data_IF_419403390212
#
_entry.id   IF_419403390212
#
_cell.length_a   1.000
_cell.length_b   1.000
_cell.length_c   1.000
_cell.angle_alpha   90.00
_cell.angle_beta   90.00
_cell.angle_gamma   90.00
#
_symmetry.space_group_name_H-M   'P 1'
#
loop_
_entity.id
_entity.type
_entity.pdbx_description
1 polymer ?
#
# COMPACT_ATOMS: atom_id res chain seq x y z
N UNK A 1 -15.80 0.03 -2.26
CA UNK A 1 -15.57 -1.34 -2.83
C UNK A 1 -14.16 -1.23 -1.99
N UNK A 2 -13.84 -2.55 -0.98
CA UNK A 2 -12.74 -3.30 -0.30
C UNK A 2 -11.33 -3.52 -1.37
N UNK A 3 -10.24 -3.23 -0.97
CA UNK A 3 -9.26 -3.19 -2.32
C UNK A 3 -9.01 -4.65 -1.92
N UNK A 4 -9.08 -5.23 -0.48
CA UNK A 4 -8.26 -6.44 -0.58
C UNK A 4 -9.54 -6.64 1.02
N UNK A 5 -9.49 -7.96 0.91
CA UNK A 5 -10.10 -9.09 1.67
C UNK A 5 -9.47 -8.67 3.35
N UNK A 6 -8.17 -8.79 3.20
CA UNK A 6 -7.55 -8.82 5.23
C UNK A 6 -6.95 -7.79 4.45
N UNK A 7 -7.15 -6.95 6.18
CA UNK A 7 -6.12 -5.61 6.67
C UNK A 7 -4.98 -5.49 7.00
N UNK A 8 -4.16 -4.49 6.91
CA UNK A 8 -3.04 -4.41 6.93
C UNK A 8 -2.43 -4.83 8.59
N UNK A 9 -2.31 -5.12 8.94
CA UNK A 9 -2.11 -5.28 11.15
C UNK A 9 -0.56 -5.74 11.34
N UNK A 10 0.56 -4.86 10.28
CA UNK A 10 2.06 -5.07 10.75
C UNK A 10 3.33 -5.53 10.66
N UNK A 11 2.20 -7.47 10.66
CA UNK A 11 2.90 -8.82 10.30
C UNK A 11 2.40 -9.16 9.16
N UNK A 12 1.63 -9.00 8.48
CA UNK A 12 1.06 -9.29 7.04
C UNK A 12 1.47 -8.67 6.20
N UNK A 13 2.35 -7.36 5.64
CA UNK A 13 2.58 -6.46 4.69
C UNK A 13 2.58 -7.41 3.21
N UNK A 14 3.91 -8.63 3.19
CA UNK A 14 4.08 -9.07 2.13
C UNK A 14 2.80 -10.05 1.36
N UNK A 15 2.21 -10.72 1.85
CA UNK A 15 0.72 -10.92 1.21
C UNK A 15 0.27 -9.97 1.49
N UNK A 16 -0.09 -8.96 1.89
CA UNK A 16 -1.16 -8.02 1.91
C UNK A 16 -0.37 -6.47 0.60
N UNK A 17 0.60 -6.56 0.41
CA UNK A 17 1.44 -6.03 -0.46
C UNK A 17 1.21 -6.31 -2.00
N UNK A 18 1.08 -7.77 -1.77
CA UNK A 18 0.79 -8.50 -3.43
C UNK A 18 -0.90 -8.39 -3.85
N UNK A 19 -1.69 -8.52 -2.90
CA UNK A 19 -3.16 -8.45 -3.28
C UNK A 19 -3.89 -6.56 -3.84
N UNK A 20 -2.77 -6.06 -2.82
CA UNK A 20 -2.91 -4.53 -3.20
C UNK A 20 -2.25 -4.22 -4.69
N UNK A 21 -1.13 -4.76 -5.41
CA UNK A 21 -0.45 -4.35 -6.12
C UNK A 21 -1.63 -5.30 -7.34
N UNK A 22 -2.25 -6.46 -6.99
CA UNK A 22 -3.21 -7.11 -8.43
C UNK A 22 -4.44 -6.21 -8.38
N UNK A 23 -4.89 -5.76 -7.55
CA UNK A 23 -5.96 -4.84 -7.31
C UNK A 23 -5.92 -3.32 -7.86
N UNK A 24 -5.11 -3.02 -7.90
CA UNK A 24 -5.06 -1.46 -8.57
C UNK A 24 -4.15 -1.94 -9.71
N UNK A 25 -3.40 -2.98 -10.14
CA UNK A 25 -3.45 -3.43 -11.75
C UNK A 25 -4.28 -3.30 -12.69
N UNK A 26 -5.43 -4.23 -11.86
CA UNK A 26 -6.63 -4.72 -12.33
C UNK A 26 -7.30 -3.43 -12.90
N UNK A 27 -7.63 -2.05 -12.02
CA UNK A 27 -8.03 -0.99 -12.32
C UNK A 27 -7.10 0.14 -13.13
N UNK A 28 -5.48 0.01 -13.19
CA UNK A 28 -5.22 0.71 -14.40
C UNK A 28 -4.48 2.19 -13.05
N UNK A 29 -4.47 1.71 -11.93
CA UNK A 29 -4.18 2.36 -10.73
C UNK A 29 -2.26 2.27 -10.30
N UNK A 30 -1.70 0.98 -11.08
CA UNK A 30 -0.74 0.81 -10.17
C UNK A 30 -0.03 1.75 -10.28
N UNK A 31 0.42 2.79 -11.59
CA UNK A 31 1.11 3.77 -11.71
C UNK A 31 1.33 4.86 -10.28
N UNK A 32 0.14 5.11 -9.58
CA UNK A 32 0.46 6.09 -8.16
C UNK A 32 1.14 5.17 -7.31
N UNK A 33 1.18 4.11 -6.80
CA UNK A 33 1.83 3.96 -6.08
C UNK A 33 3.73 3.21 -6.46
N UNK A 34 4.03 3.06 -7.75
CA UNK A 34 5.15 2.77 -8.14
C UNK A 34 6.29 4.04 -8.45
N UNK A 35 5.31 4.96 -8.28
CA UNK A 35 6.12 6.48 -9.27
C UNK A 35 6.61 6.62 -10.78
N UNK A 36 5.51 5.55 -11.74
CA UNK A 36 5.13 5.79 -13.02
C UNK A 36 4.14 6.67 -13.57
N UNK A 37 3.18 7.03 -12.83
CA UNK A 37 2.21 8.36 -12.78
C UNK A 37 2.70 9.00 -12.01
N UNK A 38 3.34 10.19 -12.58
CA UNK A 38 4.50 11.07 -12.69
C UNK A 38 3.38 12.52 -12.06
N UNK A 39 2.99 13.27 -11.31
CA UNK A 39 2.10 14.75 -11.11
C UNK A 39 2.30 15.38 -12.73
N UNK A 40 1.20 15.51 -13.21
CA UNK A 40 1.53 16.85 -13.91
C UNK A 40 1.97 18.19 -13.30
N UNK A 41 1.99 19.40 -14.00
CA UNK A 41 2.25 20.37 -14.00
C UNK A 41 1.11 20.94 -13.40
N UNK A 42 0.80 21.55 -12.27
CA UNK A 42 -0.59 22.52 -11.84
C UNK A 42 -1.64 23.26 -13.03
N UNK A 43 -0.92 23.85 -13.93
CA UNK A 43 -1.53 23.97 -14.88
C UNK A 43 -2.31 23.59 -16.21
N UNK A 44 -2.19 21.55 -16.12
CA UNK A 44 -2.23 21.36 -17.16
C UNK A 44 -3.97 20.95 -16.70
N UNK A 45 -4.36 20.55 -17.86
CA UNK A 45 -5.82 20.07 -17.92
C UNK A 45 -6.05 18.47 -17.09
N UNK A 46 -5.11 17.65 -17.31
CA UNK A 46 -4.80 16.21 -16.29
C UNK A 46 -4.60 16.41 -14.82
N UNK A 47 -3.94 17.64 -14.72
CA UNK A 47 -3.31 18.20 -13.06
C UNK A 47 -5.03 17.82 -12.37
N UNK A 48 -5.97 18.11 -12.49
CA UNK A 48 -7.44 17.26 -11.75
C UNK A 48 -7.71 16.12 -11.58
N UNK A 49 -7.72 15.60 -12.41
CA UNK A 49 -8.14 13.85 -13.30
C UNK A 49 -6.39 13.15 -11.94
N UNK A 50 -5.82 14.20 -12.33
CA UNK A 50 -4.52 12.84 -11.75
C UNK A 50 -4.77 13.25 -10.01
N UNK A 51 -4.94 14.42 -9.49
CA UNK A 51 -5.15 14.72 -7.94
C UNK A 51 -6.20 13.81 -7.23
N UNK A 52 -7.43 13.69 -8.30
CA UNK A 52 -8.61 12.54 -8.15
C UNK A 52 -8.36 11.36 -8.05
N UNK A 53 -7.66 10.98 -9.01
CA UNK A 53 -7.10 9.47 -8.79
C UNK A 53 -6.14 9.17 -7.44
N UNK A 54 -5.22 10.50 -7.70
CA UNK A 54 -4.07 10.07 -6.25
C UNK A 54 -5.08 9.55 -4.93
N UNK A 55 -5.90 11.32 -4.68
CA UNK A 55 -6.98 10.54 -3.23
C UNK A 55 -7.85 9.24 -3.49
N UNK A 56 -8.64 9.09 -4.50
CA UNK A 56 -8.90 7.64 -4.47
C UNK A 56 -8.13 6.90 -4.36
N UNK A 57 -6.60 6.34 -5.07
CA UNK A 57 -5.87 5.30 -4.16
C UNK A 57 -5.63 5.51 -3.01
N UNK A 58 -4.90 6.64 -2.72
CA UNK A 58 -4.59 6.96 -0.93
C UNK A 58 -6.44 5.87 -0.08
N UNK A 59 -7.21 6.58 -0.44
CA UNK A 59 -8.01 6.13 0.14
C UNK A 59 -8.22 4.28 0.13
N UNK A 60 -8.17 3.94 -0.73
CA UNK A 60 -8.31 3.00 -0.56
C UNK A 60 -7.20 2.06 0.22
N UNK A 61 -6.00 2.62 -0.15
CA UNK A 61 -5.02 1.86 0.78
C UNK A 61 -4.91 2.57 2.65
N UNK A 62 -5.70 3.24 3.04
CA UNK A 62 -5.63 3.68 4.19
C UNK A 62 -6.84 2.70 4.68
N UNK A 63 -7.71 2.23 4.04
CA UNK A 63 -9.21 1.46 4.31
C UNK A 63 -8.80 0.31 4.49
N UNK A 64 -7.65 -0.13 3.91
CA UNK A 64 -7.00 -1.43 3.91
C UNK A 64 -5.92 -1.80 4.90
N UNK A 65 -5.77 -0.71 5.81
CA UNK A 65 -5.21 -0.64 6.79
C UNK A 65 -5.55 -0.62 8.16
N UNK A 66 -5.45 -1.82 9.38
CA UNK A 66 -5.63 -2.10 10.76
C UNK A 66 -6.48 -0.15 11.60
N UNK A 67 -7.30 -0.26 12.35
CA UNK A 67 -7.73 0.75 12.68
C UNK A 67 -6.42 1.13 13.71
N UNK A 68 -5.73 0.15 14.05
CA UNK A 68 -4.05 0.18 15.35
C UNK A 68 -3.20 0.74 14.45
N UNK A 69 -3.11 1.02 13.65
CA UNK A 69 -1.73 1.52 12.44
C UNK A 69 -2.10 2.29 11.83
N UNK A 70 -3.58 2.88 10.99
CA UNK A 70 -3.71 3.45 10.25
C UNK A 70 -3.37 4.98 10.30
N UNK A 71 -3.46 5.03 12.00
CA UNK A 71 -3.27 6.75 12.08
C UNK A 71 -1.75 7.37 11.83
N UNK A 72 -0.76 6.68 12.03
CA UNK A 72 0.29 7.03 11.39
C UNK A 72 0.55 7.22 10.16
N UNK A 73 -0.15 7.16 9.51
CA UNK A 73 -0.69 7.31 7.93
C UNK A 73 -1.34 8.51 6.93
N UNK A 74 -2.53 8.70 7.94
CA UNK A 74 -3.71 9.43 7.17
C UNK A 74 -2.59 10.93 7.10
N UNK A 75 -1.25 11.71 7.62
CA UNK A 75 -1.03 12.81 6.97
C UNK A 75 -0.15 12.48 5.55
N UNK A 76 0.37 11.17 4.88
CA UNK A 76 0.70 11.30 3.48
C UNK A 76 0.62 12.20 2.72
N UNK A 77 1.08 12.70 1.68
CA UNK A 77 0.58 13.65 0.92
C UNK A 77 0.09 13.24 -0.99
N UNK A 78 0.83 11.78 -1.05
CA UNK A 78 0.30 10.97 -2.01
C UNK A 78 0.25 9.54 -1.75
N UNK A 79 -0.21 8.86 -2.72
CA UNK A 79 -0.46 7.58 -3.01
C UNK A 79 0.97 6.88 -2.89
N UNK A 80 1.68 7.54 -3.57
CA UNK A 80 3.42 7.43 -3.94
C UNK A 80 3.67 6.95 -2.32
N UNK A 81 4.22 8.41 -1.56
CA UNK A 81 4.50 8.96 -0.41
C UNK A 81 4.07 7.41 0.67
N UNK A 82 2.90 7.39 0.38
CA UNK A 82 2.01 6.69 1.75
C UNK A 82 2.37 5.26 0.85
N UNK A 83 2.82 4.62 0.17
CA UNK A 83 3.03 3.22 -0.42
C UNK A 83 4.92 3.14 0.14
N UNK A 84 5.53 4.36 0.14
CA UNK A 84 6.97 3.75 0.45
C UNK A 84 7.06 3.98 1.87
N UNK A 85 6.32 5.17 2.68
CA UNK A 85 6.41 4.89 4.15
C UNK A 85 6.20 3.39 4.95
N UNK A 86 5.04 2.93 4.22
CA UNK A 86 4.50 1.56 4.36
C UNK A 86 5.44 -0.04 3.85
N UNK A 87 5.69 0.40 2.73
CA UNK A 87 7.26 -0.28 2.69
C UNK A 87 8.55 -0.15 3.02
N UNK A 88 8.68 0.95 4.06
CA UNK A 88 9.83 0.79 4.88
C UNK A 88 9.61 0.71 6.08
N UNK A 89 8.74 0.47 7.00
CA UNK A 89 7.99 0.50 8.12
C UNK A 89 7.87 -0.85 8.59
N UNK A 90 6.85 -2.13 7.24
CA UNK A 90 6.59 -3.25 7.45
C UNK A 90 7.32 -3.81 6.25
N UNK A 91 8.01 -3.21 5.00
CA UNK A 91 8.56 -4.23 4.10
C UNK A 91 9.27 -5.29 4.36
N UNK A 92 10.15 -5.11 5.78
CA UNK A 92 11.32 -5.70 6.09
C UNK A 92 10.84 -6.59 6.99
N UNK A 93 9.83 -6.50 7.41
CA UNK A 93 9.22 -7.76 8.37
C UNK A 93 9.67 -9.08 7.58
N UNK A 94 10.00 -9.81 8.20
CA UNK A 94 11.28 -10.97 7.66
C UNK A 94 10.28 -11.95 7.79
N UNK A 95 8.83 -12.42 6.83
CA UNK A 95 7.92 -12.87 6.84
C UNK A 95 8.35 -14.60 6.34
N UNK A 96 9.55 -14.47 5.97
CA UNK A 96 10.36 -15.78 5.70
C UNK A 96 11.11 -16.05 6.61
N UNK A 97 11.89 -15.16 7.27
CA UNK A 97 12.81 -15.54 8.10
C UNK A 97 11.81 -16.34 9.66
N UNK A 98 10.32 -15.67 9.47
CA UNK A 98 9.40 -15.76 10.81
C UNK A 98 9.02 -16.71 10.34
N UNK A 99 8.70 -17.42 9.56
CA UNK A 99 8.07 -18.98 9.23
C UNK A 99 9.03 -19.87 8.93
N UNK A 100 10.56 -19.53 8.48
CA UNK A 100 11.57 -20.64 8.80
C UNK A 100 11.50 -20.67 10.27
N UNK A 101 11.91 -19.67 11.35
CA UNK A 101 11.66 -19.95 12.70
C UNK A 101 10.49 -20.89 13.45
N UNK A 102 9.46 -20.55 12.47
CA UNK A 102 8.18 -20.99 13.68
C UNK A 102 8.57 -22.52 13.05
N UNK A 103 8.78 -23.02 11.75
CA UNK A 103 9.07 -24.04 10.82
C UNK A 103 10.73 -25.18 11.98
N UNK A 104 11.35 -24.32 12.13
CA UNK A 104 12.24 -25.03 12.64
C UNK A 104 11.84 -25.37 14.54
N UNK A 105 11.23 -24.48 14.88
CA UNK A 105 10.76 -24.84 16.36
C UNK A 105 9.14 -25.91 16.33
N UNK A 106 8.63 -25.85 14.99
CA UNK A 106 7.49 -27.16 14.97
C UNK A 106 8.63 -28.65 14.45
N UNK A 107 9.33 -28.63 14.34
CA UNK A 107 9.96 -29.62 13.38
C UNK A 107 11.50 -30.24 14.15
N UNK A 108 11.28 -29.07 15.44
CA UNK A 108 12.24 -30.06 17.06
C UNK A 108 11.10 -30.60 18.21
#
# INVERSE_FOLDING_TARGET
MCLVSTLLDGNNYLPWSKTVKLALGAKMKLGFINGKTVKPKEDSEEYEQWIRNDCMVRSWILNSISKEIVEAFLYTSSAHELWEELASRYGESNGPMVYQLQREIASA
#
